data_IF_362231867023
#
_entry.id   IF_362231867023
#
_cell.length_a   1.000
_cell.length_b   1.000
_cell.length_c   1.000
_cell.angle_alpha   90.00
_cell.angle_beta   90.00
_cell.angle_gamma   90.00
#
_symmetry.space_group_name_H-M   'P 1'
#
loop_
_entity.id
_entity.type
_entity.pdbx_description
1 polymer ?
#
# COMPACT_ATOMS: atom_id res chain seq x y z
N UNK A 1 -44.21 4.91 -32.37
CA UNK A 1 -42.65 4.21 -32.66
C UNK A 1 -41.57 5.01 -32.80
N UNK A 2 -41.81 6.41 -32.79
CA UNK A 2 -40.52 7.05 -33.15
C UNK A 2 -39.84 7.45 -32.30
N UNK A 3 -40.26 7.82 -30.76
CA UNK A 3 -39.28 8.56 -29.29
C UNK A 3 -38.72 8.09 -28.45
N UNK A 4 -39.00 6.56 -28.22
CA UNK A 4 -37.90 5.57 -27.82
C UNK A 4 -36.61 4.98 -28.61
N UNK A 5 -36.87 4.74 -30.07
CA UNK A 5 -35.90 4.33 -30.60
C UNK A 5 -35.08 5.67 -30.63
N UNK A 6 -35.56 7.16 -30.62
CA UNK A 6 -34.46 8.27 -30.57
C UNK A 6 -33.78 8.38 -29.22
N UNK A 7 -34.48 7.71 -28.02
CA UNK A 7 -33.84 7.33 -26.70
C UNK A 7 -32.87 6.65 -26.39
N UNK A 8 -33.07 5.37 -27.67
CA UNK A 8 -31.69 4.07 -27.55
C UNK A 8 -30.77 4.95 -28.57
N UNK A 9 -31.10 5.98 -29.23
CA UNK A 9 -30.07 6.06 -29.91
C UNK A 9 -28.76 7.03 -29.19
N UNK A 10 -29.62 8.07 -28.28
CA UNK A 10 -28.69 8.91 -27.77
C UNK A 10 -28.22 8.16 -26.69
N UNK A 11 -27.84 6.64 -25.98
CA UNK A 11 -27.22 5.98 -24.99
C UNK A 11 -26.29 5.35 -25.88
N UNK A 12 -25.97 4.69 -27.10
CA UNK A 12 -24.88 4.44 -27.51
C UNK A 12 -23.70 6.00 -27.29
N UNK A 13 -23.00 5.57 -26.60
CA UNK A 13 -21.50 6.08 -26.04
C UNK A 13 -20.98 6.20 -27.01
N UNK A 14 -20.85 6.66 -28.20
CA UNK A 14 -19.79 6.28 -29.76
C UNK A 14 -18.49 6.37 -29.13
N UNK A 15 -17.78 4.92 -29.26
CA UNK A 15 -16.49 4.33 -28.95
C UNK A 15 -15.66 5.53 -29.16
N UNK A 16 -14.53 6.08 -28.41
CA UNK A 16 -13.81 7.33 -28.45
C UNK A 16 -12.64 7.33 -30.07
N UNK A 17 -11.91 7.77 -30.61
CA UNK A 17 -11.26 8.06 -31.73
C UNK A 17 -10.70 7.17 -30.93
N UNK A 18 -9.53 6.11 -32.26
CA UNK A 18 -8.32 5.67 -32.03
C UNK A 18 -7.42 5.79 -31.73
N UNK A 19 -6.76 5.95 -30.35
CA UNK A 19 -5.67 6.90 -30.42
C UNK A 19 -5.65 7.72 -29.39
N UNK A 20 -7.27 8.63 -29.17
CA UNK A 20 -7.47 9.48 -28.29
C UNK A 20 -7.36 9.24 -26.92
N UNK A 21 -7.02 10.53 -26.12
CA UNK A 21 -6.46 10.16 -24.77
C UNK A 21 -7.81 9.45 -24.24
N UNK A 22 -9.26 9.59 -24.39
CA UNK A 22 -9.83 8.81 -23.47
C UNK A 22 -10.19 6.94 -24.07
N UNK A 23 -9.93 6.84 -25.03
CA UNK A 23 -9.52 5.32 -25.71
C UNK A 23 -8.14 4.66 -25.40
N UNK A 24 -7.14 5.41 -24.75
CA UNK A 24 -5.77 5.03 -24.12
C UNK A 24 -6.33 4.39 -22.70
N UNK A 25 -7.38 5.23 -22.05
CA UNK A 25 -7.59 5.57 -20.45
C UNK A 25 -8.92 4.48 -20.56
N UNK A 26 -9.37 3.84 -21.43
CA UNK A 26 -10.48 3.17 -21.33
C UNK A 26 -9.80 1.41 -21.64
N UNK A 27 -9.00 1.58 -22.66
CA UNK A 27 -8.23 0.49 -23.16
C UNK A 27 -6.89 0.25 -22.47
N UNK A 28 -6.50 0.75 -21.21
CA UNK A 28 -5.52 0.60 -20.28
C UNK A 28 -5.29 -1.07 -20.29
N UNK A 29 -5.97 -1.53 -20.11
CA UNK A 29 -5.33 -2.95 -19.44
C UNK A 29 -5.18 -3.69 -20.73
N UNK A 30 -5.93 -3.61 -22.04
CA UNK A 30 -6.01 -4.49 -23.10
C UNK A 30 -4.61 -4.15 -23.64
N UNK A 31 -3.84 -2.78 -23.84
CA UNK A 31 -3.03 -1.97 -24.06
C UNK A 31 -1.73 -2.55 -23.95
N UNK A 32 -1.85 -2.65 -22.42
CA UNK A 32 -0.82 -3.08 -21.59
C UNK A 32 -0.42 -4.78 -21.40
N UNK A 33 -1.56 -5.38 -21.68
CA UNK A 33 -1.12 -6.66 -21.80
C UNK A 33 -0.54 -7.10 -23.27
N UNK A 34 -1.05 -6.37 -24.26
CA UNK A 34 -0.37 -6.79 -25.79
C UNK A 34 1.42 -6.30 -25.53
N UNK A 35 1.77 -5.14 -24.49
CA UNK A 35 3.06 -4.84 -24.63
C UNK A 35 3.36 -6.55 -23.71
N UNK A 36 2.92 -6.61 -22.56
CA UNK A 36 3.39 -7.79 -21.92
C UNK A 36 3.77 -9.00 -23.04
N UNK A 37 2.31 -9.58 -23.57
CA UNK A 37 2.51 -10.67 -24.57
C UNK A 37 3.18 -10.39 -25.62
N UNK A 38 3.58 -8.86 -26.27
CA UNK A 38 5.05 -9.08 -26.62
C UNK A 38 6.42 -9.20 -26.19
N UNK A 39 6.33 -9.02 -25.50
CA UNK A 39 7.97 -9.38 -24.68
C UNK A 39 8.06 -10.97 -24.11
N UNK A 40 6.84 -11.08 -23.74
CA UNK A 40 6.65 -12.45 -23.66
C UNK A 40 6.73 -13.89 -25.17
N UNK A 41 6.58 -12.82 -25.61
CA UNK A 41 7.10 -13.64 -27.42
C UNK A 41 8.09 -13.45 -27.48
N UNK A 42 9.02 -12.63 -27.26
CA UNK A 42 10.51 -12.40 -27.56
C UNK A 42 11.31 -13.80 -26.90
N UNK A 43 10.77 -14.36 -26.44
CA UNK A 43 11.19 -15.41 -25.36
C UNK A 43 11.18 -16.47 -26.27
N UNK A 44 10.48 -16.59 -27.29
CA UNK A 44 10.06 -17.88 -28.39
C UNK A 44 11.19 -18.08 -29.42
N UNK A 45 11.53 -17.27 -29.58
CA UNK A 45 12.66 -16.75 -30.77
C UNK A 45 14.35 -16.63 -30.03
N UNK A 46 14.75 -17.31 -30.59
CA UNK A 46 16.31 -17.69 -30.40
C UNK A 46 16.91 -15.97 -30.27
N UNK A 47 16.56 -15.18 -31.88
CA UNK A 47 17.30 -13.96 -31.54
C UNK A 47 16.84 -13.12 -30.85
N UNK A 48 15.82 -12.92 -30.25
CA UNK A 48 15.15 -12.04 -29.31
C UNK A 48 15.06 -12.42 -27.92
N UNK A 49 15.38 -14.00 -27.44
CA UNK A 49 14.83 -14.42 -25.97
C UNK A 49 16.02 -14.01 -25.26
N UNK A 50 17.39 -13.48 -25.74
CA UNK A 50 18.41 -12.56 -24.61
C UNK A 50 18.27 -11.32 -24.34
N UNK A 51 17.42 -10.65 -25.08
CA UNK A 51 16.52 -9.19 -24.50
C UNK A 51 15.48 -9.52 -23.80
N UNK A 52 14.57 -10.04 -24.60
CA UNK A 52 13.15 -10.45 -23.41
C UNK A 52 13.94 -11.44 -21.91
N UNK A 53 14.95 -11.96 -21.68
CA UNK A 53 15.42 -12.40 -20.90
C UNK A 53 15.73 -11.40 -20.05
N UNK A 54 16.08 -10.50 -20.38
CA UNK A 54 16.52 -9.20 -19.08
C UNK A 54 14.95 -8.25 -18.56
N UNK A 55 14.05 -8.78 -19.07
CA UNK A 55 12.84 -8.12 -18.64
C UNK A 55 12.32 -9.11 -17.67
N UNK A 56 12.43 -10.35 -18.04
CA UNK A 56 11.36 -11.57 -17.02
C UNK A 56 12.35 -12.02 -16.10
N UNK A 57 13.21 -12.30 -16.46
CA UNK A 57 14.12 -13.39 -15.52
C UNK A 57 14.75 -12.48 -14.25
N UNK A 58 14.87 -12.59 -12.85
CA UNK A 58 15.86 -11.65 -12.22
C UNK A 58 17.14 -12.13 -12.21
N UNK A 59 18.21 -10.87 -12.88
CA UNK A 59 19.28 -11.16 -13.05
C UNK A 59 20.16 -11.50 -11.48
N UNK A 60 21.76 -11.29 -12.41
CA UNK A 60 22.89 -11.51 -10.99
C UNK A 60 22.67 -12.76 -10.33
N UNK A 61 22.35 -13.73 -11.09
CA UNK A 61 22.24 -15.30 -10.15
C UNK A 61 23.82 -15.64 -10.28
N UNK A 62 24.40 -15.95 -8.83
CA UNK A 62 25.68 -16.72 -8.88
C UNK A 62 25.23 -18.04 -7.74
N UNK A 63 26.31 -19.10 -8.14
CA UNK A 63 26.15 -20.11 -7.96
C UNK A 63 27.23 -20.19 -7.00
N UNK A 64 26.97 -20.24 -5.41
CA UNK A 64 27.96 -19.92 -4.28
C UNK A 64 27.10 -21.17 -3.18
N UNK A 65 28.62 -21.47 -2.66
CA UNK A 65 28.51 -22.47 -1.51
C UNK A 65 28.67 -21.52 -0.04
N UNK A 66 27.79 -21.35 0.71
CA UNK A 66 27.73 -20.84 1.73
C UNK A 66 28.60 -21.31 2.83
N UNK A 67 29.37 -20.35 3.78
CA UNK A 67 29.88 -20.88 5.20
C UNK A 67 29.26 -21.75 5.90
N UNK A 68 29.57 -22.98 5.89
CA UNK A 68 28.48 -23.92 6.32
C UNK A 68 27.91 -24.99 5.60
N UNK A 69 27.74 -24.79 4.69
CA UNK A 69 26.59 -25.78 3.87
C UNK A 69 28.13 -26.14 3.01
N UNK A 70 27.41 -27.24 2.76
CA UNK A 70 28.25 -28.22 1.43
C UNK A 70 27.32 -28.43 0.15
N UNK A 71 26.55 -27.68 -0.03
CA UNK A 71 25.90 -27.91 -1.10
C UNK A 71 25.78 -26.86 -1.96
N UNK A 72 25.80 -25.98 -3.04
CA UNK A 72 25.51 -24.90 -3.47
C UNK A 72 24.90 -24.41 -4.09
N UNK A 73 24.05 -23.19 -3.86
CA UNK A 73 22.63 -22.81 -3.94
C UNK A 73 22.55 -21.79 -5.08
N UNK A 74 21.96 -21.50 -5.68
CA UNK A 74 21.52 -20.39 -6.76
C UNK A 74 20.92 -19.16 -5.67
N UNK A 75 22.11 -18.27 -5.59
CA UNK A 75 21.94 -16.61 -4.78
C UNK A 75 21.86 -15.61 -6.01
N UNK A 76 21.21 -14.69 -5.27
CA UNK A 76 20.98 -13.40 -6.22
C UNK A 76 21.75 -12.22 -5.58
N UNK A 77 22.28 -11.32 -6.17
CA UNK A 77 22.69 -10.46 -6.26
C UNK A 77 21.83 -8.74 -6.55
N UNK A 78 21.71 -7.18 -5.92
CA UNK A 78 20.92 -6.65 -6.54
C UNK A 78 22.26 -6.23 -8.33
N UNK A 79 21.04 -5.06 -8.88
CA UNK A 79 22.05 -4.37 -9.68
C UNK A 79 21.22 -3.73 -10.81
N UNK A 80 21.67 -2.67 -11.78
CA UNK A 80 21.15 -1.87 -12.48
C UNK A 80 20.30 -2.51 -13.30
N UNK A 81 20.60 -3.61 -13.91
CA UNK A 81 19.55 -4.71 -15.09
C UNK A 81 18.49 -4.73 -14.38
N UNK A 82 18.14 -5.12 -12.98
CA UNK A 82 16.76 -5.23 -12.49
C UNK A 82 15.49 -4.40 -12.75
N UNK A 83 16.48 -2.81 -12.83
CA UNK A 83 15.52 -1.97 -13.56
C UNK A 83 14.40 -2.37 -14.81
N UNK A 84 14.98 -3.13 -15.55
CA UNK A 84 14.16 -3.53 -16.74
C UNK A 84 13.21 -4.49 -16.04
N UNK A 85 13.56 -5.69 -15.32
CA UNK A 85 12.81 -6.63 -14.60
C UNK A 85 11.33 -5.75 -13.43
N UNK A 86 11.75 -4.58 -13.09
CA UNK A 86 10.78 -3.37 -12.23
C UNK A 86 10.01 -2.88 -12.66
N UNK A 87 10.78 -2.71 -14.56
CA UNK A 87 9.64 -2.07 -15.43
C UNK A 87 8.57 -3.10 -15.79
N UNK A 88 9.08 -4.39 -16.12
CA UNK A 88 8.17 -5.68 -16.38
C UNK A 88 7.29 -5.69 -15.22
N UNK A 89 7.67 -6.28 -13.97
CA UNK A 89 6.97 -6.13 -13.34
C UNK A 89 5.60 -5.08 -13.03
N UNK A 90 5.91 -4.28 -13.37
CA UNK A 90 5.06 -2.71 -13.14
C UNK A 90 3.89 -2.80 -14.11
N UNK A 91 4.18 -2.91 -15.20
CA UNK A 91 3.05 -3.81 -16.91
C UNK A 91 2.58 -4.21 -15.83
N UNK A 92 3.33 -5.30 -15.26
CA UNK A 92 2.39 -6.82 -14.75
C UNK A 92 1.43 -6.36 -13.62
N UNK A 93 1.85 -5.67 -12.85
CA UNK A 93 0.78 -5.26 -11.83
C UNK A 93 0.06 -4.02 -12.29
N UNK A 94 0.33 -3.42 -13.16
CA UNK A 94 -1.12 -2.29 -14.31
C UNK A 94 -2.20 -3.65 -14.82
N UNK A 95 -1.95 -4.65 -15.03
CA UNK A 95 -2.42 -5.97 -15.63
C UNK A 95 -3.43 -6.51 -14.62
N UNK A 96 -3.08 -6.62 -13.65
CA UNK A 96 -3.60 -7.46 -12.61
C UNK A 96 -4.24 -6.20 -11.88
N UNK A 97 -4.00 -4.90 -11.50
CA UNK A 97 -4.80 -3.75 -11.42
C UNK A 97 -6.20 -3.81 -12.17
N UNK A 98 -5.81 -3.95 -13.52
CA UNK A 98 -7.30 -3.67 -14.37
C UNK A 98 -8.27 -5.65 -13.94
N UNK A 99 -7.40 -6.35 -13.65
CA UNK A 99 -8.12 -8.04 -13.69
C UNK A 99 -8.44 -8.01 -12.25
N UNK A 100 -8.47 -7.25 -11.18
CA UNK A 100 -8.82 -7.25 -10.24
C UNK A 100 -9.70 -6.59 -9.75
N UNK A 101 -9.57 -4.93 -10.49
CA UNK A 101 -10.93 -4.50 -10.75
C UNK A 101 -11.71 -5.04 -11.65
N UNK A 102 -12.03 -5.04 -12.54
CA UNK A 102 -13.07 -5.80 -13.53
C UNK A 102 -13.76 -6.94 -12.53
N UNK A 103 -13.05 -8.05 -12.56
CA UNK A 103 -13.30 -9.52 -12.02
C UNK A 103 -13.92 -9.35 -10.88
N UNK A 104 -13.51 -8.45 -9.89
CA UNK A 104 -13.59 -8.03 -8.33
C UNK A 104 -14.10 -7.47 -7.84
N UNK A 105 -13.80 -6.23 -7.81
CA UNK A 105 -14.12 -5.45 -7.43
C UNK A 105 -15.63 -4.78 -7.44
N UNK A 106 -15.48 -4.49 -9.31
CA UNK A 106 -16.92 -4.10 -10.02
C UNK A 106 -18.12 -4.82 -9.67
N UNK A 107 -17.63 -6.16 -9.53
CA UNK A 107 -18.86 -7.63 -9.10
C UNK A 107 -19.33 -7.06 -7.47
N UNK A 108 -18.34 -6.66 -6.71
CA UNK A 108 -18.64 -6.68 -5.55
C UNK A 108 -19.39 -5.15 -5.30
N UNK A 109 -18.60 -4.17 -5.44
CA UNK A 109 -19.10 -2.62 -5.92
C UNK A 109 -21.00 -2.35 -6.34
N UNK A 110 -21.08 -3.16 -7.57
CA UNK A 110 -22.41 -3.56 -7.99
C UNK A 110 -23.23 -4.03 -6.85
N UNK A 111 -22.68 -5.21 -6.44
CA UNK A 111 -23.43 -6.09 -5.33
C UNK A 111 -24.14 -5.41 -3.94
N UNK A 112 -22.89 -4.18 -3.77
CA UNK A 112 -22.74 -3.37 -2.90
C UNK A 112 -24.31 -1.90 -2.63
N UNK A 113 -24.15 -1.51 -4.35
CA UNK A 113 -24.88 0.04 -4.26
C UNK A 113 -24.22 0.51 -3.98
N UNK A 114 -22.88 1.00 -4.24
CA UNK A 114 -21.85 2.01 -3.53
C UNK A 114 -21.89 3.15 -4.69
N UNK A 115 -22.12 4.61 -4.04
CA UNK A 115 -22.22 5.51 -4.04
C UNK A 115 -20.81 5.60 -5.03
N UNK A 116 -20.84 6.80 -5.89
CA UNK A 116 -19.76 7.10 -6.87
C UNK A 116 -18.18 7.46 -6.04
N UNK A 117 -18.63 8.24 -4.52
CA UNK A 117 -17.63 8.61 -3.84
C UNK A 117 -16.74 6.98 -3.03
N UNK A 118 -17.69 6.40 -2.32
CA UNK A 118 -17.48 4.73 -2.19
C UNK A 118 -16.98 4.32 -2.78
N UNK A 119 -16.83 4.17 -3.73
CA UNK A 119 -16.86 3.08 -4.85
C UNK A 119 -15.03 3.50 -5.22
N UNK A 120 -15.09 4.69 -5.30
CA UNK A 120 -13.28 5.20 -5.69
C UNK A 120 -12.85 4.94 -4.25
N UNK A 121 -13.02 4.96 -2.97
CA UNK A 121 -12.18 4.43 -1.79
C UNK A 121 -12.25 3.14 -1.57
N UNK A 122 -13.53 2.70 -1.82
CA UNK A 122 -13.35 0.91 -1.45
C UNK A 122 -12.33 0.23 -2.85
N UNK A 123 -12.35 0.81 -4.15
CA UNK A 123 -10.94 0.24 -5.12
C UNK A 123 -10.04 0.23 -4.66
N UNK A 124 -9.40 1.89 -4.06
CA UNK A 124 -8.17 1.36 -3.56
C UNK A 124 -7.46 0.96 -2.24
N UNK A 125 -8.85 0.82 -1.63
CA UNK A 125 -8.12 -0.14 -0.68
C UNK A 125 -8.49 -1.10 -0.93
N UNK A 126 -9.22 -1.70 -2.14
CA UNK A 126 -9.15 -3.20 -2.41
C UNK A 126 -7.87 -3.81 -2.85
N UNK A 127 -7.44 -2.99 -3.39
CA UNK A 127 -6.01 -3.16 -4.65
C UNK A 127 -5.02 -2.83 -3.10
N UNK A 128 -4.70 -1.77 -1.99
CA UNK A 128 -3.87 -1.66 -1.17
C UNK A 128 -3.91 -3.33 0.09
N UNK A 129 -5.39 -3.13 0.01
CA UNK A 129 -5.45 -4.82 0.81
C UNK A 129 -5.65 -6.02 0.33
N UNK A 130 -5.16 -6.36 -1.03
CA UNK A 130 -4.67 -7.56 -1.66
C UNK A 130 -3.33 -7.48 -2.08
N UNK A 131 -2.57 -6.84 -2.09
CA UNK A 131 -1.18 -6.77 -2.40
C UNK A 131 -0.85 -6.63 -0.90
N UNK A 132 -1.51 -5.62 0.35
CA UNK A 132 -0.75 -6.17 1.55
C UNK A 132 -0.73 -7.63 2.16
N UNK A 133 -1.53 -7.87 1.79
CA UNK A 133 -1.98 -9.52 2.62
C UNK A 133 -0.77 -10.06 1.75
N UNK A 134 -0.82 -10.42 0.28
CA UNK A 134 0.49 -10.69 -0.63
C UNK A 134 1.87 -10.50 0.00
N UNK A 135 1.87 -9.34 0.55
CA UNK A 135 3.42 -8.82 0.45
C UNK A 135 3.52 -9.30 2.40
N UNK A 136 2.23 -9.57 3.07
CA UNK A 136 2.92 -10.48 4.42
C UNK A 136 3.13 -11.63 4.47
N UNK A 137 2.20 -12.72 3.47
CA UNK A 137 2.66 -14.09 3.06
C UNK A 137 3.93 -14.46 2.94
N UNK A 138 4.26 -13.41 1.57
CA UNK A 138 5.92 -13.55 1.58
C UNK A 138 7.08 -13.62 2.11
N UNK A 139 6.45 -12.52 2.81
CA UNK A 139 7.78 -11.62 3.95
C UNK A 139 7.94 -12.78 5.11
N UNK A 140 6.54 -13.40 5.56
CA UNK A 140 6.68 -14.36 6.75
C UNK A 140 7.29 -15.98 6.07
N UNK A 141 7.17 -15.98 5.07
CA UNK A 141 8.10 -17.24 4.37
C UNK A 141 9.43 -17.20 3.99
N UNK A 142 9.68 -15.43 3.16
CA UNK A 142 11.42 -15.56 3.50
C UNK A 142 11.47 -15.13 5.16
N UNK A 143 10.99 -14.43 6.12
CA UNK A 143 11.39 -14.58 7.72
C UNK A 143 11.63 -16.00 8.32
N UNK A 144 11.11 -16.74 7.37
CA UNK A 144 10.89 -17.99 8.54
C UNK A 144 12.25 -19.08 7.58
N UNK A 145 12.48 -18.93 6.54
CA UNK A 145 13.84 -19.75 5.79
C UNK A 145 14.78 -18.93 6.53
N UNK A 146 14.91 -17.55 6.92
CA UNK A 146 15.88 -17.26 7.61
C UNK A 146 16.17 -17.07 8.41
N UNK A 147 15.00 -17.90 9.69
CA UNK A 147 14.94 -17.93 11.03
C UNK A 147 14.89 -16.90 11.92
N UNK A 148 14.80 -15.42 11.79
CA UNK A 148 14.78 -13.99 12.11
C UNK A 148 14.05 -14.31 12.91
N UNK A 149 13.53 -14.95 13.60
CA UNK A 149 12.24 -15.15 14.69
C UNK A 149 13.01 -16.26 15.77
N UNK A 150 14.06 -16.83 15.88
CA UNK A 150 15.43 -17.45 16.63
C UNK A 150 16.18 -16.65 17.41
N UNK A 151 17.07 -15.86 16.47
CA UNK A 151 17.71 -14.66 16.68
C UNK A 151 17.36 -13.81 15.66
N UNK A 152 16.96 -12.72 16.47
CA UNK A 152 17.01 -11.20 16.19
C UNK A 152 18.11 -10.32 15.93
N UNK A 153 19.27 -10.66 15.82
CA UNK A 153 20.58 -10.40 15.30
C UNK A 153 20.79 -10.65 14.25
N UNK A 154 20.33 -11.98 13.77
CA UNK A 154 20.72 -12.34 11.87
C UNK A 154 19.93 -10.80 10.94
N UNK A 155 18.90 -10.11 12.06
CA UNK A 155 18.90 -8.74 11.25
C UNK A 155 20.22 -8.01 10.87
N UNK A 156 21.51 -8.26 11.63
CA UNK A 156 22.53 -7.38 10.81
C UNK A 156 23.49 -8.34 11.07
N UNK A 157 23.92 -9.62 11.26
CA UNK A 157 25.05 -10.37 11.54
C UNK A 157 25.52 -10.89 9.84
N UNK A 158 26.62 -10.55 9.64
CA UNK A 158 27.49 -11.26 8.31
C UNK A 158 26.96 -9.79 7.27
N UNK A 159 26.50 -8.96 7.60
CA UNK A 159 26.36 -7.96 6.65
C UNK A 159 28.01 -7.24 6.51
N UNK A 160 28.52 -7.24 5.07
CA UNK A 160 27.77 -7.21 4.03
C UNK A 160 27.83 -8.87 2.95
N UNK A 161 28.55 -9.17 3.69
CA UNK A 161 28.80 -10.44 2.67
C UNK A 161 27.13 -11.82 2.55
N UNK A 162 26.54 -11.89 3.93
CA UNK A 162 25.15 -12.65 3.84
C UNK A 162 24.39 -11.60 3.46
N UNK A 163 24.24 -10.56 2.97
CA UNK A 163 23.40 -9.76 2.65
C UNK A 163 23.22 -9.17 1.61
N UNK A 164 24.46 -9.09 0.71
CA UNK A 164 24.45 -8.99 -0.42
C UNK A 164 23.86 -10.19 -1.27
N UNK A 165 24.18 -11.38 -1.03
CA UNK A 165 23.68 -12.74 -1.62
C UNK A 165 22.13 -12.92 -0.96
N UNK A 166 20.72 -13.01 -1.63
CA UNK A 166 19.46 -13.30 -0.83
C UNK A 166 18.67 -14.45 -2.14
N UNK A 167 18.21 -14.89 -1.49
CA UNK A 167 17.20 -16.12 -2.25
C UNK A 167 16.45 -15.52 -3.73
N UNK A 168 15.90 -16.30 -3.94
CA UNK A 168 15.10 -15.86 -5.04
C UNK A 168 13.93 -15.32 -4.88
N UNK A 169 12.87 -15.71 -3.90
CA UNK A 169 12.19 -15.14 -2.89
C UNK A 169 12.32 -13.84 -2.39
N UNK A 170 13.60 -13.56 -1.73
CA UNK A 170 13.62 -11.88 -0.95
C UNK A 170 14.07 -11.14 -2.12
N UNK A 171 14.92 -11.28 -3.72
CA UNK A 171 14.64 -10.88 -5.00
C UNK A 171 13.31 -10.21 -5.61
N UNK A 172 12.73 -11.42 -5.55
CA UNK A 172 11.25 -11.25 -6.26
C UNK A 172 10.26 -10.21 -5.30
N UNK A 173 10.41 -10.66 -3.75
CA UNK A 173 9.73 -9.42 -3.13
C UNK A 173 10.41 -8.21 -3.52
N UNK A 174 11.25 -7.72 -3.08
CA UNK A 174 11.64 -6.18 -3.57
C UNK A 174 11.39 -5.54 -4.50
N UNK A 175 11.25 -6.71 -5.53
CA UNK A 175 10.60 -6.13 -7.09
C UNK A 175 9.63 -5.50 -6.93
N UNK A 176 8.80 -7.09 -6.44
CA UNK A 176 7.32 -6.29 -6.56
C UNK A 176 6.61 -5.08 -6.12
N UNK A 177 7.72 -5.16 -4.67
CA UNK A 177 7.26 -4.36 -4.09
C UNK A 177 7.86 -2.73 -4.70
N UNK A 178 8.64 -2.11 -5.69
CA UNK A 178 8.50 -1.65 -5.86
C UNK A 178 7.78 -1.45 -7.54
N UNK A 179 7.91 -2.22 -7.70
CA UNK A 179 7.08 -2.40 -9.13
C UNK A 179 5.55 -2.32 -8.80
N UNK A 180 5.09 -2.56 -7.27
CA UNK A 180 3.56 -2.07 -7.09
C UNK A 180 3.29 -0.75 -6.91
N UNK A 181 4.28 -0.04 -5.95
CA UNK A 181 3.87 1.30 -5.66
C UNK A 181 4.12 2.02 -7.03
N UNK A 182 5.41 1.49 -8.14
CA UNK A 182 5.37 2.27 -9.00
C UNK A 182 4.16 2.06 -10.24
N UNK A 183 3.09 1.05 -10.35
CA UNK A 183 2.45 0.90 -11.15
C UNK A 183 0.99 2.33 -10.51
N UNK A 184 0.89 2.68 -9.02
CA UNK A 184 0.20 3.49 -8.71
C UNK A 184 0.52 4.73 -9.65
N UNK A 185 1.07 5.35 -10.27
CA UNK A 185 1.87 6.66 -11.03
C UNK A 185 0.85 6.66 -12.13
N UNK A 186 0.63 5.19 -13.13
CA UNK A 186 0.05 6.02 -14.38
C UNK A 186 -1.35 5.64 -14.22
N UNK A 187 -1.74 4.45 -12.80
CA UNK A 187 -3.09 4.51 -12.30
C UNK A 187 -3.73 5.98 -12.02
N UNK A 188 -2.87 6.55 -11.26
CA UNK A 188 -3.37 8.04 -10.75
C UNK A 188 -3.74 9.08 -11.88
N UNK A 189 -3.42 8.75 -13.45
CA UNK A 189 -3.64 9.04 -14.19
C UNK A 189 -5.00 8.43 -15.11
N UNK A 190 -4.99 6.90 -14.90
CA UNK A 190 -5.86 6.34 -15.73
C UNK A 190 -7.09 6.71 -15.01
N UNK A 191 -7.50 6.59 -13.35
CA UNK A 191 -8.75 7.01 -12.49
C UNK A 191 -8.76 8.45 -12.88
N UNK A 192 -8.15 9.51 -13.74
CA UNK A 192 -8.85 10.89 -13.50
C UNK A 192 -8.63 11.77 -12.23
N UNK A 193 -7.85 11.22 -11.43
CA UNK A 193 -7.89 11.55 -9.97
C UNK A 193 -7.38 13.16 -10.30
N UNK A 194 -7.95 13.89 -9.22
CA UNK A 194 -8.22 15.75 -8.82
C UNK A 194 -6.64 15.67 -8.80
N UNK A 195 -6.05 16.71 -8.71
CA UNK A 195 -4.39 16.88 -8.40
C UNK A 195 -4.90 17.25 -7.23
N UNK A 196 -5.24 17.65 -6.33
CA UNK A 196 -5.27 18.06 -4.86
C UNK A 196 -4.87 16.26 -4.34
N UNK A 197 -5.91 15.32 -4.61
CA UNK A 197 -6.07 13.99 -4.54
C UNK A 197 -4.71 13.42 -4.78
N UNK A 198 -3.96 13.62 -6.06
CA UNK A 198 -2.70 13.13 -6.04
C UNK A 198 -1.52 13.17 -5.75
N UNK A 199 -1.13 14.57 -5.17
CA UNK A 199 -0.18 15.10 -4.00
C UNK A 199 -0.08 14.20 -3.02
N UNK A 200 -1.23 14.01 -2.16
CA UNK A 200 -1.42 13.48 -0.76
C UNK A 200 -1.02 11.96 -1.14
N UNK A 201 -1.39 11.25 -2.52
CA UNK A 201 -1.04 9.92 -2.25
C UNK A 201 0.94 9.75 -3.07
N UNK A 202 1.17 10.76 -3.36
CA UNK A 202 2.66 11.03 -4.04
C UNK A 202 3.52 10.50 -2.87
N UNK A 203 3.29 11.32 -1.77
CA UNK A 203 3.69 11.31 -0.34
C UNK A 203 4.26 9.65 0.16
N UNK A 204 2.98 8.99 0.15
CA UNK A 204 2.98 7.46 0.58
C UNK A 204 3.80 6.57 -0.46
N UNK A 205 3.66 6.97 -2.05
CA UNK A 205 3.99 6.35 -2.74
C UNK A 205 5.93 6.57 -2.88
N UNK A 206 6.02 7.86 -2.72
CA UNK A 206 7.56 8.34 -2.54
C UNK A 206 8.26 7.46 -1.60
N UNK A 207 8.08 7.14 -0.25
CA UNK A 207 8.16 6.83 1.02
C UNK A 207 8.42 5.51 0.18
N UNK A 208 7.63 4.72 0.08
CA UNK A 208 7.90 3.09 -0.26
C UNK A 208 8.42 2.76 -1.09
N UNK A 209 8.65 3.31 -1.83
CA UNK A 209 9.52 3.39 -3.35
C UNK A 209 10.73 3.27 -2.93
N UNK A 210 11.21 4.36 -2.57
CA UNK A 210 12.66 5.24 -1.78
C UNK A 210 13.39 4.34 -0.91
N UNK A 211 12.34 3.96 0.39
CA UNK A 211 12.50 2.68 1.47
C UNK A 211 13.22 1.35 0.85
N UNK A 212 12.03 0.97 -0.35
CA UNK A 212 12.32 0.13 -0.73
C UNK A 212 13.70 -0.45 -1.53
N UNK A 213 14.19 0.70 -2.48
CA UNK A 213 15.08 0.62 -3.85
C UNK A 213 16.22 0.94 -2.61
N UNK A 214 16.31 1.92 -1.15
CA UNK A 214 17.25 2.29 -0.40
C UNK A 214 17.39 0.46 0.15
N UNK A 215 16.65 -0.16 0.79
CA UNK A 215 16.49 -1.77 1.39
C UNK A 215 17.62 -2.55 0.62
N UNK A 216 16.98 -2.61 -0.73
CA UNK A 216 17.12 -3.52 -1.82
C UNK A 216 18.70 -3.02 -2.47
N UNK A 217 19.00 -1.66 -2.78
CA UNK A 217 20.46 -1.46 -3.13
C UNK A 217 21.96 -1.40 -1.98
N UNK A 218 21.37 -0.56 -1.45
CA UNK A 218 22.02 -0.66 -0.23
C UNK A 218 22.60 -2.16 0.46
N UNK A 219 22.17 -3.28 0.70
CA UNK A 219 22.01 -4.22 0.74
C UNK A 219 21.58 -4.50 2.21
N UNK A 220 20.49 -3.85 3.04
CA UNK A 220 19.67 -3.75 4.25
C UNK A 220 19.10 -4.36 3.83
N UNK A 221 18.68 -5.46 3.49
CA UNK A 221 17.70 -6.41 2.65
C UNK A 221 16.85 -7.27 4.22
N UNK A 222 17.71 -7.43 5.02
CA UNK A 222 16.80 -8.33 6.02
C UNK A 222 15.84 -7.17 7.02
N UNK A 223 16.72 -5.74 7.16
CA UNK A 223 16.13 -4.69 8.10
C UNK A 223 14.76 -4.11 7.16
N UNK A 224 14.83 -3.98 6.24
CA UNK A 224 14.33 -3.67 5.31
C UNK A 224 12.82 -4.67 4.93
N UNK A 225 13.33 -5.95 5.20
CA UNK A 225 12.01 -6.98 4.95
C UNK A 225 11.26 -7.07 6.49
N UNK A 226 11.90 -6.87 7.69
CA UNK A 226 11.17 -7.14 8.79
C UNK A 226 10.42 -5.73 8.76
N UNK A 227 10.89 -4.62 8.54
CA UNK A 227 10.54 -2.87 8.87
C UNK A 227 8.74 -3.17 7.54
N UNK A 228 9.04 -3.77 6.72
CA UNK A 228 8.34 -3.53 5.65
C UNK A 228 7.34 -5.01 5.78
N UNK A 229 7.54 -5.68 6.36
CA UNK A 229 6.26 -6.25 6.82
C UNK A 229 5.76 -6.02 7.86
N UNK A 230 5.70 -5.03 8.98
CA UNK A 230 5.30 -4.77 9.62
C UNK A 230 4.54 -3.89 9.66
N UNK A 231 4.66 -3.06 8.61
CA UNK A 231 3.78 -1.75 7.71
C UNK A 231 2.75 -2.49 7.06
N UNK A 232 3.25 -3.41 6.50
CA UNK A 232 2.11 -3.79 5.28
C UNK A 232 0.90 -4.84 6.09
N UNK A 233 1.50 -5.37 7.55
CA UNK A 233 0.40 -5.81 8.27
C UNK A 233 -0.28 -4.76 8.70
N UNK A 234 0.38 -4.30 9.28
CA UNK A 234 -0.75 -2.39 9.65
C UNK A 234 -1.82 -1.85 8.52
N UNK A 235 -1.32 -2.16 7.07
CA UNK A 235 -1.97 -1.18 6.17
C UNK A 235 -3.29 -2.45 5.72
N UNK A 236 -2.54 -3.84 6.07
CA UNK A 236 -3.51 -5.23 5.84
C UNK A 236 -4.72 -4.94 6.43
N UNK A 237 -4.55 -5.05 7.67
CA UNK A 237 -5.53 -4.56 8.77
C UNK A 237 -6.65 -3.40 8.74
N UNK A 238 -6.40 -2.32 8.49
CA UNK A 238 -6.55 -1.37 8.11
C UNK A 238 -7.59 -1.14 6.77
N UNK A 239 -6.82 -1.42 5.61
CA UNK A 239 -7.68 -1.66 4.42
C UNK A 239 -8.75 -2.88 4.09
N UNK A 240 -8.15 -3.90 5.11
CA UNK A 240 -9.64 -4.69 5.17
C UNK A 240 -10.88 -4.56 6.12
N UNK A 241 -10.53 -4.01 7.17
CA UNK A 241 -11.53 -2.88 8.00
C UNK A 241 -12.33 -2.17 7.12
N UNK A 242 -11.52 -0.97 6.01
CA UNK A 242 -12.27 0.28 5.33
C UNK A 242 -13.28 -0.72 4.21
N UNK A 243 -12.70 -2.16 3.68
CA UNK A 243 -13.62 -2.76 3.07
C UNK A 243 -14.71 -3.69 3.50
N UNK A 244 -14.89 -3.77 5.11
CA UNK A 244 -15.88 -4.02 5.45
C UNK A 244 -16.98 -3.04 6.05
N UNK A 245 -16.43 -1.53 6.06
CA UNK A 245 -17.02 -0.72 6.42
C UNK A 245 -17.74 -0.13 5.33
N UNK A 246 -17.35 0.01 4.11
CA UNK A 246 -17.40 0.15 3.08
C UNK A 246 -19.23 -0.89 2.44
N UNK A 247 -18.54 -2.01 2.71
CA UNK A 247 -19.68 -3.10 2.09
C UNK A 247 -20.57 -2.96 3.53
N UNK A 248 -21.05 -2.04 4.08
CA UNK A 248 -22.21 -2.05 4.49
C UNK A 248 -22.30 -2.04 6.22
N UNK A 249 -21.35 -3.51 6.45
CA UNK A 249 -20.89 -4.39 7.57
C UNK A 249 -20.11 -3.74 8.94
N UNK A 250 -21.58 -2.22 9.42
CA UNK A 250 -20.44 -1.34 10.50
C UNK A 250 -19.98 -2.05 11.59
N UNK A 251 -20.56 -3.17 12.21
CA UNK A 251 -20.19 -3.97 13.31
C UNK A 251 -19.08 -4.54 13.02
N UNK A 252 -19.04 -5.63 12.27
CA UNK A 252 -17.91 -6.14 12.01
C UNK A 252 -16.64 -5.01 11.46
N UNK A 253 -16.85 -4.10 10.61
CA UNK A 253 -15.85 -2.75 10.92
C UNK A 253 -15.19 -2.57 12.26
N UNK A 254 -16.46 -1.97 12.86
CA UNK A 254 -16.12 -1.71 14.43
C UNK A 254 -15.46 -2.24 14.86
N UNK A 255 -14.96 -3.31 14.89
CA UNK A 255 -15.03 -4.36 15.90
C UNK A 255 -12.84 -5.00 14.88
N UNK A 256 -13.11 -4.46 13.95
CA UNK A 256 -12.02 -5.09 13.12
C UNK A 256 -10.69 -3.57 13.32
N UNK A 257 -11.59 -2.73 12.87
CA UNK A 257 -10.76 -1.15 13.44
C UNK A 257 -10.13 -1.14 14.69
N UNK A 258 -10.58 -1.81 16.06
CA UNK A 258 -10.28 -1.85 17.01
C UNK A 258 -8.63 -2.62 17.27
N UNK A 259 -8.73 -3.80 16.53
CA UNK A 259 -7.32 -4.42 16.79
C UNK A 259 -6.27 -3.37 15.73
N UNK A 260 -6.73 -2.53 14.67
CA UNK A 260 -5.79 -1.89 14.06
C UNK A 260 -5.40 -0.88 14.58
N UNK A 261 -6.07 0.03 15.51
CA UNK A 261 -5.76 1.22 16.07
C UNK A 261 -4.08 0.46 17.38
N UNK A 262 -4.34 -0.70 17.84
CA UNK A 262 -3.29 -1.59 18.67
C UNK A 262 -1.80 -1.58 17.58
N UNK A 263 -2.12 -2.26 16.65
CA UNK A 263 -1.20 -3.06 15.58
C UNK A 263 -0.51 -1.71 15.27
N UNK A 264 -1.09 -0.54 14.64
CA UNK A 264 -0.70 0.44 14.09
C UNK A 264 0.38 1.27 15.32
N UNK A 265 0.13 1.48 16.52
CA UNK A 265 1.22 1.85 17.44
C UNK A 265 1.96 1.11 17.79
N UNK A 266 1.99 -0.03 17.67
CA UNK A 266 3.44 -1.82 17.70
C UNK A 266 3.96 -1.09 16.33
N UNK A 267 3.30 -1.08 15.30
CA UNK A 267 4.15 -1.50 14.21
C UNK A 267 4.84 -0.17 14.03
N UNK A 268 4.59 0.81 14.88
CA UNK A 268 5.50 2.79 14.82
C UNK A 268 6.30 2.10 15.88
N UNK A 269 6.08 1.68 17.14
CA UNK A 269 7.34 1.42 17.94
C UNK A 269 8.08 0.28 17.71
N UNK A 270 7.76 -0.40 17.02
CA UNK A 270 8.59 -2.02 16.51
C UNK A 270 9.44 -1.45 15.59
N UNK A 271 9.07 -0.60 14.63
CA UNK A 271 9.79 0.35 13.76
C UNK A 271 11.13 1.33 14.54
N UNK A 272 10.96 2.13 15.50
CA UNK A 272 11.25 2.73 15.78
C UNK A 272 12.71 2.01 16.49
N UNK A 273 12.75 1.02 17.31
CA UNK A 273 13.14 -0.02 18.37
C UNK A 273 14.36 -0.33 17.10
N UNK A 274 13.13 -1.29 16.38
CA UNK A 274 14.48 -1.99 15.45
C UNK A 274 15.49 -1.51 14.96
N UNK A 275 15.15 -0.27 14.17
CA UNK A 275 15.78 0.44 13.62
C UNK A 275 16.79 1.10 14.55
N UNK A 276 16.43 1.45 16.09
CA UNK A 276 17.57 2.04 16.86
C UNK A 276 18.73 0.63 16.70
N UNK A 277 18.43 -0.46 16.89
CA UNK A 277 19.18 -1.52 17.46
C UNK A 277 19.85 -1.81 16.50
N UNK A 278 19.16 -2.12 15.15
CA UNK A 278 19.95 -2.77 13.92
C UNK A 278 20.94 -1.74 13.43
N UNK A 279 20.40 -0.16 13.11
CA UNK A 279 21.36 1.04 13.00
C UNK A 279 22.63 1.61 13.55
N UNK A 280 22.14 1.54 15.35
CA UNK A 280 23.20 2.13 15.87
C UNK A 280 24.11 1.12 17.00
N UNK A 281 23.64 -0.04 16.77
CA UNK A 281 24.27 -0.95 17.78
C UNK A 281 25.12 -2.29 16.89
N UNK A 282 23.79 -2.60 15.94
CA UNK A 282 24.05 -4.07 14.75
C UNK A 282 25.05 -3.45 13.75
N UNK A 283 24.66 -2.74 12.66
CA UNK A 283 25.41 -2.32 11.06
C UNK A 283 26.50 -1.43 12.00
N UNK A 284 26.57 -0.48 13.17
CA UNK A 284 27.86 -0.15 13.74
C UNK A 284 29.03 -0.97 13.28
N UNK A 285 28.92 -2.43 13.68
CA UNK A 285 29.96 -3.28 13.88
C UNK A 285 30.67 -3.38 12.34
N UNK A 286 29.80 -3.00 11.51
CA UNK A 286 30.17 -3.27 9.61
C UNK A 286 30.58 -2.00 9.19
N UNK A 287 30.95 -0.54 9.80
CA UNK A 287 31.12 0.57 9.80
C UNK A 287 32.67 0.61 8.52
N UNK A 288 32.10 1.79 7.71
CA UNK A 288 33.64 1.61 6.44
C UNK A 288 33.59 2.96 6.46
N UNK A 289 34.61 3.72 6.02
CA UNK A 289 34.90 4.94 5.97
C UNK A 289 33.86 5.59 4.22
N UNK A 290 34.66 5.05 3.82
CA UNK A 290 33.92 5.01 2.19
C UNK A 290 32.89 4.03 1.59
N UNK A 291 31.92 4.06 0.87
CA UNK A 291 31.06 2.89 0.23
C UNK A 291 32.20 1.82 -0.79
N UNK A 292 32.12 1.21 -0.20
CA UNK A 292 32.81 -0.47 -0.77
C UNK A 292 31.66 -0.99 -1.78
N UNK A 293 31.83 -0.50 -2.99
CA UNK A 293 30.61 -1.34 -3.93
C UNK A 293 31.80 -3.23 -4.29
N UNK A 294 32.67 -3.45 -3.96
CA UNK A 294 33.16 -4.92 -4.72
C UNK A 294 32.88 -5.46 -3.58
N UNK A 295 32.93 -4.85 -1.87
CA UNK A 295 32.73 -5.97 -0.65
C UNK A 295 31.02 -5.95 -0.97
N UNK A 296 29.87 -4.61 -1.29
CA UNK A 296 28.71 -4.66 -1.36
C UNK A 296 28.37 -4.05 0.12
N UNK A 297 29.60 -3.33 0.32
CA UNK A 297 29.62 -2.36 2.06
C UNK A 297 28.85 -1.01 1.87
N UNK A 298 27.73 -0.39 1.79
CA UNK A 298 26.90 0.76 1.92
C UNK A 298 26.93 1.45 3.40
N UNK A 299 27.33 0.65 4.31
CA UNK A 299 27.18 1.05 5.40
C UNK A 299 28.78 2.06 5.62
N UNK A 300 28.08 3.51 5.86
CA UNK A 300 29.17 4.17 6.04
C UNK A 300 28.44 5.45 7.65
N UNK A 301 29.14 5.71 8.62
CA UNK A 301 28.53 6.85 9.19
C UNK A 301 27.36 7.59 8.60
N UNK A 302 27.65 7.97 7.22
CA UNK A 302 26.22 9.05 7.00
C UNK A 302 25.85 8.01 6.69
N UNK A 303 25.59 7.26 5.58
CA UNK A 303 24.14 6.64 4.97
C UNK A 303 23.76 5.74 6.13
N UNK A 304 24.44 5.29 7.29
CA UNK A 304 23.69 4.28 8.54
C UNK A 304 22.62 5.53 9.47
N UNK A 305 23.47 7.01 9.65
CA UNK A 305 22.66 7.74 10.51
C UNK A 305 21.38 8.87 9.75
N UNK A 306 21.99 8.90 8.56
CA UNK A 306 20.10 9.06 8.09
C UNK A 306 19.44 8.30 7.62
N UNK A 307 19.63 6.78 7.84
CA UNK A 307 18.62 5.84 7.57
C UNK A 307 17.76 5.89 8.80
N UNK A 308 18.65 5.56 10.32
CA UNK A 308 17.79 6.05 11.28
C UNK A 308 17.09 6.79 11.35
N UNK A 309 17.89 8.25 10.89
CA UNK A 309 16.54 9.73 10.97
C UNK A 309 15.70 9.40 10.46
N UNK A 310 15.97 9.17 9.35
CA UNK A 310 14.85 8.69 7.59
C UNK A 310 13.54 7.67 8.43
N UNK A 311 14.17 6.51 9.08
CA UNK A 311 13.18 5.85 9.51
C UNK A 311 12.33 6.11 10.66
N UNK A 312 13.55 6.79 11.75
CA UNK A 312 12.33 7.67 13.09
C UNK A 312 10.96 8.42 12.45
N UNK A 313 12.12 9.98 11.48
CA UNK A 313 10.86 10.60 11.25
C UNK A 313 9.86 10.30 10.56
N UNK A 314 10.16 9.55 9.55
CA UNK A 314 8.65 8.71 8.48
C UNK A 314 7.64 8.33 10.00
N UNK A 315 8.33 7.27 10.62
CA UNK A 315 7.46 6.74 11.47
C UNK A 315 6.44 7.71 12.90
N UNK A 316 7.63 8.89 13.09
CA UNK A 316 6.81 9.83 13.88
C UNK A 316 5.83 11.30 13.38
N UNK A 317 6.08 11.01 12.08
CA UNK A 317 5.73 11.65 10.96
C UNK A 317 3.97 11.09 10.95
N UNK A 318 3.52 9.54 10.44
CA UNK A 318 2.52 8.41 10.65
C UNK A 318 2.14 8.83 11.86
N UNK A 319 2.57 8.76 13.33
CA UNK A 319 1.79 9.10 14.40
C UNK A 319 1.55 10.11 14.26
N UNK A 320 1.79 11.67 14.17
CA UNK A 320 1.75 12.50 14.27
C UNK A 320 0.25 13.29 13.52
N UNK A 321 0.16 12.16 12.56
CA UNK A 321 -1.52 11.88 11.57
C UNK A 321 -2.60 11.20 12.49
N UNK A 322 -2.12 10.24 13.00
CA UNK A 322 -2.88 9.62 13.40
C UNK A 322 -3.27 10.01 14.95
N UNK A 323 -2.65 10.85 15.40
CA UNK A 323 -2.61 11.21 16.97
C UNK A 323 -3.99 12.42 16.47
N UNK A 324 -3.58 13.40 15.25
CA UNK A 324 -4.32 14.49 15.11
C UNK A 324 -5.68 13.83 14.75
N UNK A 325 -5.70 12.97 13.72
CA UNK A 325 -6.89 12.21 13.48
C UNK A 325 -7.55 12.23 14.73
N UNK A 326 -7.20 10.98 15.97
CA UNK A 326 -8.20 11.08 17.08
C UNK A 326 -8.61 11.87 17.69
N UNK A 327 -7.45 12.98 17.83
CA UNK A 327 -7.97 14.18 18.78
C UNK A 327 -9.25 15.01 18.17
N UNK A 328 -8.85 14.66 17.16
CA UNK A 328 -10.09 15.78 16.02
C UNK A 328 -10.96 14.97 15.93
N UNK A 329 -11.66 13.51 16.23
CA UNK A 329 -12.61 12.84 16.57
C UNK A 329 -13.16 12.84 18.10
N UNK A 330 -12.10 13.01 18.60
CA UNK A 330 -12.11 13.09 20.35
C UNK A 330 -13.07 14.76 20.61
N UNK A 331 -12.49 15.70 20.41
CA UNK A 331 -13.52 16.60 20.22
C UNK A 331 -14.48 17.32 18.97
N UNK A 332 -14.62 16.69 18.04
CA UNK A 332 -16.03 16.44 17.90
C UNK A 332 -17.15 15.40 18.83
N UNK A 333 -17.18 13.92 19.40
CA UNK A 333 -17.71 13.75 20.24
C UNK A 333 -18.11 14.29 21.42
N UNK A 334 -16.84 15.23 21.88
CA UNK A 334 -17.41 16.08 22.94
C UNK A 334 -18.07 17.51 22.54
N UNK A 335 -18.16 17.98 21.09
CA UNK A 335 -18.85 19.16 21.20
C UNK A 335 -20.22 18.61 20.77
N UNK A 336 -20.24 17.12 20.12
CA UNK A 336 -21.84 16.40 20.04
C UNK A 336 -22.56 16.65 21.38
N UNK A 337 -21.91 16.22 22.37
CA UNK A 337 -22.04 15.62 23.92
C UNK A 337 -22.76 16.87 24.98
N UNK A 338 -21.89 17.70 24.26
CA UNK A 338 -22.27 19.78 24.78
C UNK A 338 -23.05 20.18 24.07
N UNK A 339 -23.19 19.86 22.78
CA UNK A 339 -24.79 20.11 22.24
C UNK A 339 -26.17 19.18 22.92
N UNK A 340 -25.80 18.45 22.66
CA UNK A 340 -26.72 17.20 23.68
C UNK A 340 -27.22 17.49 24.96
N UNK A 341 -26.64 17.98 25.68
CA UNK A 341 -26.48 18.28 27.12
C UNK A 341 -27.28 20.04 26.99
N UNK A 342 -26.78 20.91 26.15
CA UNK A 342 -27.46 22.29 26.24
C UNK A 342 -28.73 22.47 25.69
N UNK A 343 -29.00 21.39 24.46
CA UNK A 343 -30.43 20.68 24.13
C UNK A 343 -31.46 20.97 25.30
N UNK A 344 -30.96 19.70 25.39
CA UNK A 344 -31.67 19.45 26.85
C UNK A 344 -32.37 20.15 28.23
N UNK A 345 -31.06 21.22 28.29
CA UNK A 345 -31.06 21.92 29.26
C UNK A 345 -32.39 23.31 28.74
N UNK A 346 -32.88 23.54 27.33
CA UNK A 346 -33.55 24.43 26.77
C UNK A 346 -35.52 23.96 26.83
N UNK A 347 -34.95 22.67 26.60
CA UNK A 347 -36.54 21.56 26.75
C UNK A 347 -37.09 21.49 28.74
N UNK A 348 -36.18 21.99 29.45
CA UNK A 348 -36.81 21.93 30.68
C UNK A 348 -37.44 22.85 31.43
N UNK A 349 -37.57 24.09 30.15
CA UNK A 349 -38.01 25.54 30.83
C UNK A 349 -39.21 25.81 30.20
N UNK A 350 -40.29 24.88 29.14
CA UNK A 350 -41.31 25.56 28.47
C UNK A 350 -42.43 24.11 29.06
N UNK A 351 -43.29 24.32 29.91
CA UNK A 351 -44.50 23.26 29.99
C UNK A 351 -45.59 23.43 28.89
N UNK A 352 -45.67 22.48 28.03
CA UNK A 352 -47.15 22.51 27.32
C UNK A 352 -47.09 21.08 27.06
N UNK A 353 -48.31 20.22 27.55
CA UNK A 353 -48.54 18.56 27.65
C UNK A 353 -49.29 18.56 25.52
N UNK A 354 -48.20 17.96 24.79
CA UNK A 354 -49.57 17.07 23.99
C UNK A 354 -48.99 16.34 23.35
N UNK A 355 -49.61 14.79 23.37
CA UNK A 355 -49.47 13.31 23.59
C UNK A 355 -49.76 12.55 21.77
N UNK A 356 -49.00 12.01 21.78
CA UNK A 356 -48.75 10.75 20.41
C UNK A 356 -47.94 11.20 19.18
N UNK A 357 -46.72 10.87 19.21
CA UNK A 357 -46.31 9.65 18.16
C UNK A 357 -44.97 9.11 18.46
N UNK A 358 -45.22 7.64 19.14
CA UNK A 358 -43.90 6.49 18.71
C UNK A 358 -43.78 6.27 17.38
N UNK A 359 -42.56 7.31 16.74
CA UNK A 359 -41.80 6.67 15.84
C UNK A 359 -40.45 6.17 15.91
N UNK A 360 -40.44 4.81 15.96
CA UNK A 360 -38.65 4.03 15.40
C UNK A 360 -37.89 5.06 15.48
N UNK A 361 -36.92 5.08 16.92
CA UNK A 361 -35.51 5.88 16.81
C UNK A 361 -35.05 4.37 16.43
N UNK A 362 -34.36 4.68 14.87
CA UNK A 362 -33.57 4.30 14.27
C UNK A 362 -32.80 5.16 13.54
N UNK A 363 -32.90 6.19 13.31
CA UNK A 363 -32.02 7.60 12.78
C UNK A 363 -30.71 8.16 13.58
N UNK A 364 -30.17 7.61 14.83
CA UNK A 364 -29.17 7.89 15.44
C UNK A 364 -28.21 7.39 15.37
N UNK A 365 -27.63 6.41 15.40
CA UNK A 365 -26.66 5.86 14.93
C UNK A 365 -25.36 5.68 14.04
N UNK A 366 -26.22 6.31 12.83
CA UNK A 366 -25.86 6.47 11.37
C UNK A 366 -24.98 7.51 10.91
N UNK A 367 -25.06 8.15 11.68
CA UNK A 367 -24.04 9.14 11.71
C UNK A 367 -22.79 9.61 12.11
N UNK A 368 -22.30 8.42 12.59
CA UNK A 368 -21.15 8.24 13.62
C UNK A 368 -19.58 7.95 13.04
N UNK A 369 -19.58 7.22 11.98
CA UNK A 369 -18.39 6.63 11.62
C UNK A 369 -18.00 7.22 10.29
N UNK A 370 -16.92 8.36 10.32
CA UNK A 370 -15.71 8.64 9.33
C UNK A 370 -14.50 8.12 9.71
N UNK A 371 -14.72 6.81 8.31
CA UNK A 371 -13.53 6.61 7.87
C UNK A 371 -12.42 7.30 7.34
N UNK A 372 -11.16 6.97 8.30
CA UNK A 372 -9.71 7.92 7.26
C UNK A 372 -9.75 7.88 6.48
N UNK A 373 -9.58 8.91 5.86
CA UNK A 373 -9.45 8.59 4.44
C UNK A 373 -8.08 9.00 4.09
N UNK A 374 -7.24 8.65 2.97
CA UNK A 374 -5.93 7.79 3.10
C UNK A 374 -4.85 9.10 3.19
N UNK A 375 -3.94 8.89 4.09
CA UNK A 375 -3.47 9.89 4.83
C UNK A 375 -2.56 11.53 4.37
N UNK A 376 -3.46 11.75 3.46
CA UNK A 376 -2.93 13.22 3.14
C UNK A 376 -3.18 14.33 4.29
N UNK A 377 -2.47 15.38 4.05
CA UNK A 377 -2.45 16.54 4.90
C UNK A 377 -3.44 17.51 4.08
N UNK A 378 -4.67 16.91 4.27
CA UNK A 378 -6.04 17.59 3.74
C UNK A 378 -6.59 18.60 4.46
N UNK A 379 -6.86 19.83 4.34
CA UNK A 379 -7.30 20.55 5.37
C UNK A 379 -9.14 20.29 5.27
N UNK A 380 -9.72 20.00 7.18
CA UNK A 380 -10.72 19.91 7.30
C UNK A 380 -12.21 20.48 6.35
N UNK A 381 -12.05 19.27 5.29
CA UNK A 381 -13.31 19.19 4.73
C UNK A 381 -14.20 17.65 5.36
N UNK A 382 -13.98 17.26 6.13
CA UNK A 382 -15.69 16.50 6.73
C UNK A 382 -16.60 17.38 5.93
N UNK A 383 -17.05 16.85 4.37
CA UNK A 383 -18.40 16.75 4.11
C UNK A 383 -19.21 15.85 4.94
N UNK A 384 -20.21 16.29 5.62
CA UNK A 384 -21.09 15.67 6.15
C UNK A 384 -22.17 14.60 5.08
N UNK A 385 -21.93 13.64 4.80
CA UNK A 385 -23.16 13.02 4.23
C UNK A 385 -24.68 13.42 4.94
N UNK A 386 -24.87 14.65 4.18
CA UNK A 386 -26.41 15.16 4.76
C UNK A 386 -27.26 14.20 3.44
N UNK A 387 -28.03 13.29 4.20
CA UNK A 387 -29.04 12.41 3.34
C UNK A 387 -30.07 13.11 3.42
N UNK A 388 -30.35 13.32 1.98
CA UNK A 388 -31.57 14.06 1.49
C UNK A 388 -32.42 12.77 1.01
#
# INVERSE_FOLDING_TARGET
>A
MGIEAKRAAMSRKKSPPIFSHEFIIQNHGDIISCVIMFIMLGFMFNATTSLAQVFIVPQYNDTLTLPNETESRILYRNGIRDLFTIFFYTLVWIAVHCALQEYIFDKVQRRLHLSKTRQVKFNESGHTAVFSIYSICHAISILNEMEIHKDLTRIWTGYPELHRHFSLSTKLYYIFQISFWLHQIPEFYFQKLKREEIFNRLVYLTIFITASCFFYFANFTRLGLVLLSFEYLSQGIFHTSRLLYFSGKVLPASTAFKPWNFVFLITRLVSIVLGVIALWYGHRQSEVVFIDFEAGNFNTKIIRINSLIAIVLIQLWMLFNFSTFHIGRWREKGREQAAHSAGKKKSSGFGFKNKKAAKTSSGSDVSFFSCPDTWGVGKGQNHPLVVD
#
